data_IF_050494243369
#
_entry.id   IF_050494243369
#
_cell.length_a   1.000
_cell.length_b   1.000
_cell.length_c   1.000
_cell.angle_alpha   90.00
_cell.angle_beta   90.00
_cell.angle_gamma   90.00
#
_symmetry.space_group_name_H-M   'P 1'
#
loop_
_entity.id
_entity.type
_entity.pdbx_description
1 polymer ?
#
# COMPACT_ATOMS: atom_id res chain seq x y z
N UNK A 1 25.30 29.29 -4.71
CA UNK A 1 27.06 28.96 -6.06
C UNK A 1 26.32 29.67 -7.24
N UNK A 2 26.18 31.23 -6.90
CA UNK A 2 25.65 32.48 -7.78
C UNK A 2 27.06 33.36 -8.18
N UNK A 3 28.08 33.07 -8.46
CA UNK A 3 29.11 34.00 -8.46
C UNK A 3 30.04 33.35 -9.71
N UNK A 4 29.93 32.69 -10.77
CA UNK A 4 31.18 32.59 -11.74
C UNK A 4 30.26 32.67 -13.11
N UNK A 5 29.46 33.07 -13.21
CA UNK A 5 28.92 33.76 -14.71
C UNK A 5 29.21 34.46 -15.15
N UNK A 6 30.23 35.80 -14.22
CA UNK A 6 29.85 37.07 -14.68
C UNK A 6 31.49 37.24 -15.57
N UNK A 7 32.45 36.14 -15.65
CA UNK A 7 34.03 36.56 -16.06
C UNK A 7 34.17 36.29 -17.03
N UNK A 8 33.31 35.35 -18.03
CA UNK A 8 33.34 35.42 -19.91
C UNK A 8 32.43 35.70 -20.60
N UNK A 9 31.78 37.00 -20.47
CA UNK A 9 31.66 37.94 -21.91
C UNK A 9 31.79 39.01 -22.04
N UNK A 10 33.74 39.05 -21.29
CA UNK A 10 34.03 40.56 -21.79
C UNK A 10 35.97 40.60 -22.80
N UNK A 11 35.75 39.27 -23.34
CA UNK A 11 36.76 38.69 -24.14
C UNK A 11 36.31 38.71 -25.53
N UNK A 12 35.75 38.69 -25.91
CA UNK A 12 34.76 38.45 -27.59
C UNK A 12 34.60 39.55 -27.82
N UNK A 13 35.20 40.83 -27.83
CA UNK A 13 34.45 42.19 -28.29
C UNK A 13 35.86 42.49 -28.73
N UNK A 14 36.73 42.36 -29.87
CA UNK A 14 37.65 42.32 -30.37
C UNK A 14 38.92 42.60 -31.04
N UNK A 15 38.38 41.78 -32.42
CA UNK A 15 39.28 41.30 -33.63
C UNK A 15 38.06 41.09 -34.28
N UNK A 16 37.80 42.66 -35.13
CA UNK A 16 36.60 42.34 -36.40
C UNK A 16 37.36 43.78 -36.89
N UNK A 17 37.55 44.38 -38.13
CA UNK A 17 38.25 44.85 -39.06
C UNK A 17 39.68 45.59 -39.20
N UNK A 18 40.87 44.83 -39.45
CA UNK A 18 41.36 45.59 -40.47
C UNK A 18 41.29 44.94 -42.24
N UNK A 19 39.99 45.28 -43.11
CA UNK A 19 40.01 44.85 -44.24
C UNK A 19 40.88 45.74 -45.23
N UNK A 20 41.40 45.21 -45.89
CA UNK A 20 42.80 46.10 -46.55
C UNK A 20 42.19 47.08 -47.53
N UNK A 21 42.95 48.22 -47.51
CA UNK A 21 42.31 49.51 -48.49
C UNK A 21 44.10 49.27 -49.40
N UNK A 22 43.54 48.42 -50.51
CA UNK A 22 44.61 48.21 -51.84
C UNK A 22 44.40 50.02 -52.26
N UNK A 23 45.61 50.46 -51.91
CA UNK A 23 46.02 51.48 -52.77
C UNK A 23 46.75 51.05 -54.27
N UNK A 24 45.84 51.47 -54.95
CA UNK A 24 46.25 51.48 -56.44
C UNK A 24 47.24 52.82 -56.47
N UNK A 25 48.62 52.15 -56.52
CA UNK A 25 49.38 53.86 -57.21
C UNK A 25 49.42 53.39 -58.75
N UNK A 26 49.27 54.94 -58.97
CA UNK A 26 49.36 54.72 -60.22
C UNK A 26 50.83 54.70 -60.73
N UNK A 27 51.51 53.55 -61.32
CA UNK A 27 53.01 54.14 -61.89
C UNK A 27 53.32 55.09 -62.88
N UNK A 28 53.58 56.15 -62.56
CA UNK A 28 54.28 57.00 -63.25
C UNK A 28 55.57 56.41 -64.48
N UNK A 29 55.50 56.32 -65.25
CA UNK A 29 55.81 55.43 -66.54
C UNK A 29 57.40 56.62 -66.64
N UNK A 30 58.53 56.44 -66.09
CA UNK A 30 59.39 57.53 -66.73
C UNK A 30 59.91 56.41 -67.78
N UNK A 31 60.02 57.12 -68.65
CA UNK A 31 60.83 56.57 -70.10
C UNK A 31 61.95 57.47 -69.56
N UNK A 32 63.23 56.78 -69.15
CA UNK A 32 64.75 57.38 -69.77
C UNK A 32 65.60 56.19 -69.42
N UNK A 33 66.60 56.14 -70.47
CA UNK A 33 67.98 55.49 -70.40
C UNK A 33 67.77 53.80 -70.81
N UNK A 34 67.71 53.76 -72.05
CA UNK A 34 68.09 52.04 -72.48
C UNK A 34 69.77 52.52 -72.48
N UNK A 35 69.94 51.39 -71.47
CA UNK A 35 71.22 50.64 -71.33
C UNK A 35 71.53 49.54 -71.76
N UNK A 36 71.89 49.59 -72.91
CA UNK A 36 71.66 48.01 -73.17
C UNK A 36 72.49 46.79 -72.08
N UNK A 37 72.14 46.31 -70.80
CA UNK A 37 72.52 45.34 -70.21
C UNK A 37 72.24 44.06 -70.58
N UNK A 38 72.81 43.17 -70.63
CA UNK A 38 72.66 41.76 -70.82
C UNK A 38 71.56 41.42 -70.39
N UNK A 39 70.26 41.99 -71.41
CA UNK A 39 68.62 41.23 -70.82
C UNK A 39 68.66 39.69 -70.06
N UNK A 40 69.40 38.53 -71.11
CA UNK A 40 69.44 37.80 -70.38
C UNK A 40 69.64 37.14 -69.06
N UNK A 41 70.70 37.85 -68.43
CA UNK A 41 70.85 37.12 -66.66
C UNK A 41 70.04 38.24 -65.82
N UNK A 42 69.34 39.52 -66.70
CA UNK A 42 68.14 40.17 -65.63
C UNK A 42 67.08 39.47 -65.76
N UNK A 43 66.62 38.92 -67.14
CA UNK A 43 65.73 37.95 -66.91
C UNK A 43 65.86 36.53 -66.41
N UNK A 44 66.71 36.18 -66.11
CA UNK A 44 67.35 35.02 -65.16
C UNK A 44 67.02 34.88 -63.93
N UNK A 45 67.67 36.29 -63.36
CA UNK A 45 67.24 36.58 -62.06
C UNK A 45 65.87 36.76 -61.33
N UNK A 46 65.04 37.69 -62.52
CA UNK A 46 63.32 37.97 -61.87
C UNK A 46 63.11 36.58 -62.47
N UNK A 47 62.95 35.36 -62.84
CA UNK A 47 62.84 33.92 -63.49
C UNK A 47 62.67 33.74 -61.89
N UNK A 48 64.32 33.23 -61.79
CA UNK A 48 64.85 32.63 -60.44
C UNK A 48 63.70 33.33 -58.96
N UNK A 49 63.98 34.73 -58.66
CA UNK A 49 63.20 35.18 -58.16
C UNK A 49 61.49 35.10 -57.86
N UNK A 50 61.01 34.35 -59.26
CA UNK A 50 59.63 34.14 -59.28
C UNK A 50 59.47 32.69 -58.92
N UNK A 51 60.11 32.15 -59.31
CA UNK A 51 60.31 30.68 -58.55
C UNK A 51 60.47 30.50 -57.41
N UNK A 52 61.18 31.48 -56.50
CA UNK A 52 61.47 31.39 -55.18
C UNK A 52 60.13 31.76 -54.19
N UNK A 53 59.55 32.98 -55.10
CA UNK A 53 58.36 33.23 -54.47
C UNK A 53 57.06 32.40 -54.50
N UNK A 54 57.14 31.82 -55.70
CA UNK A 54 56.11 30.58 -55.79
C UNK A 54 56.95 29.59 -54.78
N UNK A 55 57.49 29.30 -54.48
CA UNK A 55 58.11 28.11 -53.62
C UNK A 55 57.57 28.32 -52.55
N UNK A 56 57.66 29.47 -51.94
CA UNK A 56 57.68 30.02 -50.50
C UNK A 56 55.94 30.77 -50.33
N UNK A 57 55.35 30.58 -51.56
CA UNK A 57 54.12 30.80 -51.51
C UNK A 57 53.18 29.12 -51.27
N UNK A 58 53.74 28.11 -51.73
CA UNK A 58 53.31 26.59 -51.76
C UNK A 58 53.84 26.56 -50.29
N UNK A 59 55.01 26.43 -50.28
CA UNK A 59 55.40 26.35 -48.11
C UNK A 59 54.17 26.87 -47.80
N UNK A 60 53.89 28.27 -47.71
CA UNK A 60 53.35 28.62 -46.70
C UNK A 60 51.91 28.46 -46.71
N UNK A 61 50.94 27.60 -47.77
CA UNK A 61 50.22 27.53 -47.62
C UNK A 61 49.71 25.94 -47.31
N UNK A 62 50.64 25.14 -47.52
CA UNK A 62 50.77 24.08 -46.95
C UNK A 62 51.21 24.13 -45.60
N UNK A 63 51.78 24.83 -44.66
CA UNK A 63 51.19 24.96 -43.73
C UNK A 63 49.95 25.89 -43.39
N UNK A 64 49.32 26.69 -43.88
CA UNK A 64 48.11 27.26 -43.93
C UNK A 64 47.40 26.22 -43.92
N UNK A 65 47.10 25.24 -44.80
CA UNK A 65 46.39 23.73 -44.80
C UNK A 65 46.69 22.89 -43.34
N UNK A 66 47.83 22.67 -43.27
CA UNK A 66 47.97 22.13 -41.85
C UNK A 66 47.53 22.45 -40.88
N UNK A 67 47.97 24.07 -40.37
CA UNK A 67 46.62 24.03 -39.46
C UNK A 67 45.57 24.58 -39.36
N UNK A 68 45.17 24.50 -40.62
CA UNK A 68 43.38 24.87 -41.16
C UNK A 68 42.92 23.05 -40.57
N UNK A 69 43.20 22.16 -41.01
CA UNK A 69 43.34 20.58 -40.63
C UNK A 69 43.57 20.25 -39.35
N UNK A 70 44.45 21.14 -38.63
CA UNK A 70 44.68 20.60 -36.75
C UNK A 70 43.27 21.47 -36.57
N UNK A 71 43.34 22.98 -36.51
CA UNK A 71 41.86 23.75 -36.45
C UNK A 71 40.83 22.31 -36.37
N UNK A 72 39.91 21.99 -37.42
CA UNK A 72 39.16 21.33 -37.77
C UNK A 72 39.15 20.24 -36.71
N UNK A 73 40.43 19.78 -36.59
CA UNK A 73 40.15 18.34 -35.66
C UNK A 73 39.92 18.81 -33.91
N UNK A 74 40.80 20.21 -33.73
CA UNK A 74 40.55 20.67 -32.11
C UNK A 74 39.01 20.81 -32.41
N UNK A 75 38.46 21.54 -33.00
CA UNK A 75 36.92 21.87 -33.01
C UNK A 75 36.08 20.49 -33.06
N UNK A 76 36.56 19.78 -33.27
CA UNK A 76 35.23 18.28 -33.60
C UNK A 76 35.52 17.76 -32.36
N UNK A 77 36.71 17.64 -31.65
CA UNK A 77 36.98 17.16 -30.33
C UNK A 77 36.36 18.14 -29.43
N UNK A 78 36.70 19.24 -29.08
CA UNK A 78 35.99 20.22 -28.36
C UNK A 78 34.06 19.89 -28.21
N UNK A 79 33.97 19.88 -29.94
CA UNK A 79 32.00 19.73 -30.13
C UNK A 79 32.19 18.04 -28.96
N UNK A 80 32.99 17.47 -29.27
CA UNK A 80 32.61 16.11 -28.64
C UNK A 80 32.45 16.07 -27.29
N UNK A 81 33.92 16.49 -26.88
CA UNK A 81 33.63 16.86 -25.29
C UNK A 81 32.78 17.55 -24.48
N UNK A 82 32.21 18.71 -25.26
CA UNK A 82 31.16 19.26 -24.86
C UNK A 82 30.00 18.73 -24.82
N UNK A 83 29.47 18.03 -25.96
CA UNK A 83 28.55 17.28 -25.52
C UNK A 83 28.19 16.15 -24.85
N UNK A 84 29.86 15.58 -24.32
CA UNK A 84 29.88 14.92 -23.21
C UNK A 84 29.47 15.25 -21.79
N UNK A 85 30.06 16.22 -21.51
CA UNK A 85 30.02 17.01 -20.48
C UNK A 85 28.39 17.58 -20.56
N UNK A 86 27.59 18.04 -21.45
CA UNK A 86 26.04 18.20 -21.40
C UNK A 86 25.69 16.98 -20.91
N UNK A 87 25.90 16.02 -21.63
CA UNK A 87 24.90 14.69 -21.55
C UNK A 87 25.33 14.07 -19.36
N UNK A 88 26.79 14.44 -19.30
CA UNK A 88 27.09 13.70 -17.58
C UNK A 88 26.37 14.85 -16.53
N UNK A 89 26.16 16.25 -17.16
CA UNK A 89 25.22 17.07 -16.44
C UNK A 89 24.02 16.76 -16.32
N UNK A 90 23.08 16.34 -17.53
CA UNK A 90 21.69 15.95 -17.43
C UNK A 90 21.48 14.61 -16.81
N UNK A 91 22.66 13.66 -16.85
CA UNK A 91 22.52 12.34 -16.16
C UNK A 91 22.90 12.44 -14.33
N UNK A 92 23.66 13.37 -13.94
CA UNK A 92 24.05 13.69 -12.87
C UNK A 92 23.03 14.30 -11.80
N UNK A 93 22.21 15.12 -12.70
CA UNK A 93 20.89 16.14 -12.10
C UNK A 93 20.00 14.99 -12.38
N UNK A 94 19.75 14.03 -13.12
CA UNK A 94 18.72 12.90 -12.82
C UNK A 94 19.36 11.81 -11.69
N UNK A 95 20.37 11.69 -11.57
CA UNK A 95 20.87 10.80 -10.40
C UNK A 95 20.86 11.84 -9.10
N UNK A 96 21.23 12.98 -9.18
CA UNK A 96 20.47 13.31 -8.21
C UNK A 96 18.85 13.11 -7.35
N UNK A 97 18.02 13.65 -8.31
CA UNK A 97 16.82 13.66 -8.09
C UNK A 97 16.24 12.01 -7.65
N UNK A 98 17.12 10.85 -8.56
CA UNK A 98 16.64 9.74 -7.82
C UNK A 98 17.56 9.58 -6.77
N UNK A 99 18.35 10.08 -5.81
CA UNK A 99 18.86 9.71 -4.96
C UNK A 99 18.20 10.31 -3.72
N UNK A 100 17.77 11.33 -3.83
CA UNK A 100 16.23 12.52 -3.23
C UNK A 100 15.45 12.01 -2.66
N UNK A 101 14.55 11.30 -3.92
CA UNK A 101 13.39 10.53 -3.91
C UNK A 101 13.61 9.11 -3.15
N UNK A 102 14.91 8.72 -3.35
CA UNK A 102 15.42 7.44 -2.55
C UNK A 102 14.90 7.89 -1.02
N UNK A 103 16.08 8.80 -0.82
CA UNK A 103 16.13 9.56 0.88
C UNK A 103 14.65 9.89 1.66
N UNK A 104 13.76 10.59 0.87
CA UNK A 104 12.53 10.57 1.55
C UNK A 104 11.37 9.15 1.32
N UNK A 105 11.73 8.27 0.61
CA UNK A 105 11.05 7.13 0.90
C UNK A 105 11.81 6.29 2.20
N UNK A 106 12.90 6.06 2.15
CA UNK A 106 13.36 5.71 3.37
C UNK A 106 12.99 6.32 4.58
N UNK A 107 12.80 7.73 4.69
CA UNK A 107 12.07 8.64 5.85
C UNK A 107 10.93 7.95 6.14
N UNK A 108 10.10 8.05 5.11
CA UNK A 108 8.60 7.49 5.12
C UNK A 108 8.64 5.53 5.90
N UNK A 109 9.33 5.10 5.23
CA UNK A 109 8.87 3.88 5.61
C UNK A 109 9.74 3.83 7.14
N UNK A 110 10.87 4.68 7.40
CA UNK A 110 11.11 4.82 8.86
C UNK A 110 10.29 5.10 10.06
N UNK A 111 9.33 6.26 9.34
CA UNK A 111 8.68 6.84 10.31
C UNK A 111 7.42 4.81 10.24
N UNK A 112 6.63 4.66 8.92
CA UNK A 112 5.95 3.85 9.08
C UNK A 112 6.42 2.59 9.70
N UNK A 113 7.41 2.54 10.01
CA UNK A 113 7.96 1.14 10.85
C UNK A 113 7.96 1.15 12.35
N UNK A 114 7.71 2.58 12.73
CA UNK A 114 8.12 3.15 14.61
C UNK A 114 6.62 3.48 14.82
N UNK A 115 5.50 3.74 13.44
CA UNK A 115 4.06 3.94 13.89
C UNK A 115 3.85 2.35 13.93
N UNK A 116 4.16 1.59 12.97
CA UNK A 116 3.69 0.12 13.15
C UNK A 116 4.03 -0.52 14.40
N UNK A 117 5.28 -0.52 15.05
CA UNK A 117 5.61 -1.01 16.46
C UNK A 117 4.66 -0.71 17.67
N UNK A 118 4.19 0.90 17.33
CA UNK A 118 3.60 1.48 18.58
C UNK A 118 1.91 1.03 18.66
N UNK A 119 1.47 1.09 17.17
CA UNK A 119 0.15 0.34 16.92
C UNK A 119 0.38 -1.32 17.54
N UNK A 120 1.25 -1.91 16.84
CA UNK A 120 2.05 -3.38 17.98
C UNK A 120 1.33 -3.73 19.87
N UNK A 121 2.22 -2.69 19.82
CA UNK A 121 2.14 -2.51 21.57
C UNK A 121 0.74 -2.09 21.62
N UNK A 122 -0.18 -1.28 21.02
CA UNK A 122 -1.54 -0.99 21.86
C UNK A 122 -2.33 -1.89 21.44
N UNK A 123 -2.32 -2.66 20.35
CA UNK A 123 -3.47 -3.56 19.46
C UNK A 123 -3.43 -4.91 20.46
N UNK A 124 -2.06 -5.32 20.40
CA UNK A 124 -2.07 -6.94 21.55
C UNK A 124 -3.04 -6.64 22.71
N UNK A 125 -2.63 -5.93 23.80
CA UNK A 125 -3.48 -6.15 24.89
C UNK A 125 -4.97 -5.63 24.69
N UNK A 126 -5.60 -4.95 23.54
CA UNK A 126 -6.58 -4.96 22.98
C UNK A 126 -7.42 -6.43 22.32
N UNK A 127 -6.48 -6.85 21.75
CA UNK A 127 -7.11 -8.33 21.04
C UNK A 127 -7.16 -9.75 22.28
N UNK A 128 -6.12 -9.06 23.43
CA UNK A 128 -6.31 -10.11 24.75
C UNK A 128 -7.50 -10.08 25.64
N UNK A 129 -8.06 -8.33 25.48
CA UNK A 129 -9.66 -8.05 26.45
C UNK A 129 -10.29 -8.84 25.31
N UNK A 130 -10.37 -8.66 24.29
CA UNK A 130 -11.68 -8.95 23.06
C UNK A 130 -11.96 -10.40 23.10
N UNK A 131 -10.26 -11.10 22.95
CA UNK A 131 -10.61 -13.11 23.30
C UNK A 131 -11.25 -13.09 24.68
N UNK A 132 -10.73 -12.62 25.84
CA UNK A 132 -11.43 -12.66 27.25
C UNK A 132 -13.07 -12.37 27.44
N UNK A 133 -13.43 -11.31 26.41
CA UNK A 133 -14.52 -10.78 26.16
C UNK A 133 -15.72 -12.10 25.46
N UNK A 134 -14.94 -12.32 24.54
CA UNK A 134 -15.92 -13.01 23.61
C UNK A 134 -15.71 -14.51 24.17
N UNK A 135 -14.86 -15.09 25.16
CA UNK A 135 -15.25 -16.20 26.06
C UNK A 135 -16.18 -15.94 26.79
N UNK A 136 -16.55 -15.41 28.20
CA UNK A 136 -17.38 -14.58 28.54
C UNK A 136 -18.46 -14.46 28.09
N UNK A 137 -18.60 -14.15 26.94
CA UNK A 137 -19.46 -14.29 26.45
C UNK A 137 -20.51 -15.32 25.67
N UNK A 138 -19.35 -15.99 24.94
CA UNK A 138 -19.84 -17.21 24.73
C UNK A 138 -20.34 -18.06 26.15
N UNK A 139 -19.73 -17.86 27.34
CA UNK A 139 -20.07 -18.91 28.38
C UNK A 139 -21.43 -18.34 28.78
N UNK A 140 -21.71 -17.24 28.80
CA UNK A 140 -23.08 -16.33 29.15
C UNK A 140 -24.10 -16.50 28.33
N UNK A 141 -24.16 -16.99 27.20
CA UNK A 141 -24.85 -17.13 25.67
C UNK A 141 -25.54 -18.76 26.15
N UNK A 142 -26.66 -18.69 25.11
CA UNK A 142 -27.62 -19.70 24.80
C UNK A 142 -26.68 -20.87 24.32
N UNK A 143 -26.71 -22.23 24.93
CA UNK A 143 -25.93 -23.29 24.79
C UNK A 143 -25.98 -23.98 23.30
N UNK A 144 -25.87 -23.56 22.37
CA UNK A 144 -25.37 -23.65 20.96
C UNK A 144 -24.65 -23.94 20.31
N UNK A 145 -23.96 -24.89 19.94
CA UNK A 145 -22.66 -25.49 19.63
C UNK A 145 -21.80 -24.73 20.43
N UNK A 146 -21.34 -25.58 21.42
CA UNK A 146 -20.79 -24.88 22.72
C UNK A 146 -19.15 -25.33 22.25
N UNK A 147 -18.95 -26.44 21.80
CA UNK A 147 -17.99 -26.96 21.63
C UNK A 147 -16.99 -26.55 20.70
N UNK A 148 -17.49 -26.07 19.79
CA UNK A 148 -17.01 -25.41 18.60
C UNK A 148 -16.65 -23.73 18.76
N UNK A 149 -17.46 -22.88 19.77
CA UNK A 149 -17.67 -21.61 19.88
C UNK A 149 -16.41 -21.65 21.06
N UNK A 150 -16.20 -22.55 21.79
CA UNK A 150 -15.11 -23.16 22.78
C UNK A 150 -13.61 -23.44 22.12
N UNK A 151 -13.84 -24.21 21.84
CA UNK A 151 -12.66 -24.54 20.76
C UNK A 151 -12.01 -23.46 19.75
N UNK A 152 -12.91 -22.00 19.20
CA UNK A 152 -12.69 -21.36 18.48
C UNK A 152 -11.57 -20.39 19.45
N UNK A 153 -11.92 -19.72 20.37
CA UNK A 153 -12.22 -19.55 21.36
C UNK A 153 -10.64 -19.36 22.30
N UNK A 154 -10.44 -21.10 22.59
CA UNK A 154 -9.00 -21.51 22.62
C UNK A 154 -7.76 -21.56 21.66
N UNK A 155 -8.64 -21.79 20.30
CA UNK A 155 -7.99 -20.83 18.97
C UNK A 155 -7.06 -19.99 19.25
N UNK A 156 -7.68 -19.16 19.31
CA UNK A 156 -7.31 -17.62 19.41
C UNK A 156 -6.86 -17.13 20.26
N UNK A 157 -6.69 -17.59 21.53
CA UNK A 157 -6.27 -17.68 22.82
C UNK A 157 -4.15 -18.52 22.24
N UNK A 158 -4.10 -19.68 21.66
CA UNK A 158 -2.93 -20.00 21.18
C UNK A 158 -2.71 -19.14 20.24
N UNK A 159 -3.34 -18.66 18.86
CA UNK A 159 -3.12 -17.97 18.21
C UNK A 159 -1.99 -16.78 19.06
N UNK A 160 -2.76 -16.08 19.75
CA UNK A 160 -1.73 -14.96 20.56
C UNK A 160 -0.19 -15.78 21.07
N UNK A 161 -0.23 -16.54 21.39
CA UNK A 161 1.17 -16.98 21.74
C UNK A 161 2.09 -17.21 20.53
N UNK A 162 1.71 -17.48 19.42
CA UNK A 162 2.73 -17.49 18.16
C UNK A 162 3.23 -16.51 17.96
N UNK A 163 4.63 -16.93 17.54
CA UNK A 163 6.03 -15.50 17.00
C UNK A 163 5.79 -15.41 15.40
N UNK A 164 4.76 -16.75 14.97
CA UNK A 164 5.01 -16.82 13.10
C UNK A 164 4.24 -15.85 12.85
N UNK A 165 2.91 -15.75 13.32
CA UNK A 165 2.25 -15.10 13.19
C UNK A 165 1.72 -13.68 12.95
N UNK A 166 1.38 -12.81 12.06
CA UNK A 166 1.66 -11.11 12.29
C UNK A 166 0.65 -11.33 12.88
N UNK A 167 0.45 -9.26 13.84
CA UNK A 167 -0.14 -9.21 14.72
C UNK A 167 -1.44 -8.52 13.72
N UNK A 168 -1.58 -8.53 12.39
CA UNK A 168 -2.39 -7.86 11.81
C UNK A 168 -3.23 -9.08 11.26
N UNK A 169 -2.64 -10.39 11.35
CA UNK A 169 -3.38 -11.59 11.18
C UNK A 169 -4.04 -12.16 12.11
N UNK A 170 -3.36 -11.98 13.40
CA UNK A 170 -4.33 -12.01 14.81
C UNK A 170 -5.30 -11.09 14.66
N UNK A 171 -5.46 -9.61 14.34
CA UNK A 171 -6.26 -8.91 15.10
C UNK A 171 -7.72 -9.60 13.97
N UNK A 172 -7.30 -10.03 12.60
CA UNK A 172 -8.00 -10.29 11.27
C UNK A 172 -8.70 -11.41 11.95
N UNK A 173 -8.08 -12.46 12.44
CA UNK A 173 -8.90 -14.02 13.52
C UNK A 173 -9.99 -13.52 14.44
N UNK A 174 -9.34 -12.27 15.13
CA UNK A 174 -9.97 -11.54 16.57
C UNK A 174 -11.42 -11.43 15.79
N UNK A 175 -11.88 -10.44 14.68
CA UNK A 175 -12.41 -10.19 13.90
C UNK A 175 -13.28 -11.17 13.39
N UNK A 176 -12.99 -11.89 12.81
CA UNK A 176 -13.89 -13.19 12.15
C UNK A 176 -14.71 -13.86 12.89
N UNK A 177 -13.64 -14.12 14.22
CA UNK A 177 -14.45 -14.57 15.00
C UNK A 177 -16.19 -14.24 15.89
N UNK A 178 -15.73 -12.74 16.06
CA UNK A 178 -16.58 -11.55 16.67
C UNK A 178 -17.82 -11.21 15.51
N UNK A 179 -17.30 -11.53 13.98
CA UNK A 179 -17.81 -11.66 12.60
C UNK A 179 -19.12 -12.61 12.70
N UNK A 180 -18.64 -14.07 12.80
CA UNK A 180 -18.92 -15.24 13.12
C UNK A 180 -20.29 -15.43 14.37
N UNK A 181 -19.45 -14.72 15.52
CA UNK A 181 -20.81 -14.73 16.81
C UNK A 181 -21.81 -13.73 16.53
N UNK A 182 -21.31 -12.71 15.95
CA UNK A 182 -22.98 -11.52 15.30
C UNK A 182 -23.85 -12.27 14.08
N UNK A 183 -23.39 -13.13 13.03
CA UNK A 183 -24.03 -14.14 12.51
C UNK A 183 -24.95 -14.96 12.77
N UNK A 184 -24.81 -15.32 14.37
CA UNK A 184 -25.44 -16.11 14.91
C UNK A 184 -26.75 -15.76 15.34
N UNK A 185 -26.83 -14.16 15.53
CA UNK A 185 -27.91 -13.66 16.36
C UNK A 185 -28.94 -13.55 15.24
N UNK A 186 -28.36 -13.37 13.63
CA UNK A 186 -29.17 -12.98 12.26
C UNK A 186 -29.63 -14.08 11.61
N UNK A 187 -29.05 -15.67 12.00
CA UNK A 187 -29.07 -16.33 11.04
C UNK A 187 -30.41 -17.80 12.23
N UNK A 188 -31.12 -18.28 11.22
CA UNK A 188 -31.99 -19.27 11.58
C UNK A 188 -31.14 -20.89 10.86
N UNK A 189 -30.61 -21.59 12.08
CA UNK A 189 -29.88 -22.70 11.59
C UNK A 189 -30.61 -23.72 12.69
N UNK A 190 -30.20 -25.47 11.73
CA UNK A 190 -31.04 -26.48 12.69
C UNK A 190 -29.20 -27.43 12.24
N UNK A 191 -29.25 -28.23 13.69
CA UNK A 191 -28.37 -28.84 14.29
C UNK A 191 -28.49 -30.38 14.69
N UNK A 192 -28.40 -31.53 14.91
CA UNK A 192 -28.55 -32.40 15.09
C UNK A 192 -27.52 -33.07 16.41
N UNK A 193 -27.64 -32.90 17.69
CA UNK A 193 -27.05 -33.15 19.01
C UNK A 193 -27.79 -33.93 19.62
N UNK A 194 -26.68 -34.08 20.49
CA UNK A 194 -27.16 -35.06 21.95
C UNK A 194 -27.80 -34.27 22.91
N UNK A 195 -28.83 -34.49 23.91
CA UNK A 195 -29.23 -33.72 25.27
C UNK A 195 -29.35 -34.79 26.30
N UNK A 196 -29.15 -34.19 27.31
CA UNK A 196 -29.17 -34.38 28.51
C UNK A 196 -30.04 -33.95 29.08
N UNK A 197 -31.62 -34.69 29.31
CA UNK A 197 -32.48 -34.49 29.88
C UNK A 197 -32.63 -34.47 31.33
N UNK A 198 -32.16 -33.41 32.22
CA UNK A 198 -32.26 -33.82 33.36
C UNK A 198 -33.33 -33.81 33.94
N UNK A 199 -34.04 -34.78 34.83
CA UNK A 199 -35.23 -35.28 35.15
C UNK A 199 -35.44 -37.15 34.69
N UNK A 200 -34.80 -37.40 34.24
CA UNK A 200 -35.09 -39.23 34.24
C UNK A 200 -33.79 -39.55 34.94
N UNK A 201 -34.21 -40.30 35.92
CA UNK A 201 -33.25 -41.07 36.87
C UNK A 201 -31.80 -41.60 36.39
N UNK A 202 -30.73 -41.41 37.18
CA UNK A 202 -29.26 -41.61 37.00
C UNK A 202 -29.31 -42.72 36.67
N UNK A 203 -29.36 -42.97 35.06
CA UNK A 203 -28.79 -43.94 34.30
C UNK A 203 -28.15 -42.86 33.08
N UNK A 204 -26.98 -43.62 32.58
CA UNK A 204 -26.68 -43.32 31.36
C UNK A 204 -27.16 -43.41 30.30
N UNK A 205 -28.33 -44.00 30.30
CA UNK A 205 -29.13 -44.03 28.83
C UNK A 205 -30.05 -42.93 28.94
N UNK A 206 -29.96 -42.02 28.98
CA UNK A 206 -30.97 -40.52 29.32
C UNK A 206 -30.24 -39.56 28.07
N UNK A 207 -29.28 -39.82 27.56
CA UNK A 207 -28.39 -38.88 26.52
C UNK A 207 -29.30 -39.84 24.93
N UNK A 208 -30.10 -38.47 24.65
CA UNK A 208 -31.23 -38.46 23.47
C UNK A 208 -30.62 -37.70 22.49
N UNK A 209 -30.22 -38.06 21.04
CA UNK A 209 -30.60 -37.44 19.64
C UNK A 209 -31.78 -36.86 19.46
N UNK A 210 -31.22 -35.40 19.72
CA UNK A 210 -32.42 -34.58 19.24
C UNK A 210 -32.25 -33.70 17.90
N UNK A 211 -33.21 -32.90 16.98
CA UNK A 211 -33.07 -31.65 16.26
C UNK A 211 -32.97 -30.25 16.91
N UNK A 212 -31.93 -29.84 16.77
CA UNK A 212 -31.92 -28.68 17.44
C UNK A 212 -32.42 -27.24 16.26
N UNK A 213 -32.97 -26.22 16.70
CA UNK A 213 -33.50 -25.05 15.80
C UNK A 213 -33.22 -24.00 16.97
N UNK A 214 -32.20 -23.71 16.15
CA UNK A 214 -31.74 -22.04 16.90
C UNK A 214 -32.10 -21.03 15.23
N UNK A 215 -33.39 -19.73 16.42
CA UNK A 215 -33.06 -18.45 16.03
C UNK A 215 -32.59 -17.59 16.31
N UNK A 216 -31.57 -17.13 15.59
CA UNK A 216 -30.73 -15.81 16.11
C UNK A 216 -30.33 -16.65 17.62
N UNK A 217 -29.95 -15.99 18.58
CA UNK A 217 -30.04 -15.46 20.35
C UNK A 217 -31.37 -15.49 20.72
N UNK A 218 -32.42 -15.98 20.19
CA UNK A 218 -33.48 -15.36 20.67
C UNK A 218 -34.34 -16.57 21.46
N UNK A 219 -34.14 -17.66 20.46
CA UNK A 219 -34.75 -19.11 20.77
C UNK A 219 -34.05 -20.18 20.27
N UNK A 220 -33.65 -20.94 21.24
CA UNK A 220 -33.02 -22.22 20.50
C UNK A 220 -34.47 -23.67 21.66
N UNK A 221 -34.40 -24.14 20.79
CA UNK A 221 -35.65 -25.61 20.58
C UNK A 221 -34.99 -26.89 20.17
N UNK A 222 -35.50 -27.67 20.76
CA UNK A 222 -35.61 -29.10 20.22
C UNK A 222 -36.72 -29.82 19.95
N UNK A 223 -36.22 -30.85 19.25
CA UNK A 223 -37.27 -31.84 18.71
C UNK A 223 -36.86 -32.98 18.55
N UNK A 224 -36.96 -34.21 19.75
CA UNK A 224 -36.60 -35.49 19.72
C UNK A 224 -37.26 -36.25 18.23
N UNK A 225 -36.45 -37.10 17.91
CA UNK A 225 -36.40 -37.68 16.57
C UNK A 225 -37.73 -38.40 16.44
N UNK A 226 -38.61 -38.82 17.75
CA UNK A 226 -39.54 -39.85 18.04
C UNK A 226 -40.63 -38.76 17.97
N UNK A 227 -40.40 -37.65 17.96
CA UNK A 227 -40.88 -36.08 17.72
C UNK A 227 -42.07 -36.40 19.01
N UNK A 228 -42.03 -36.91 20.23
CA UNK A 228 -42.61 -37.28 21.86
C UNK A 228 -42.18 -36.20 22.41
N UNK A 229 -40.74 -35.76 22.33
CA UNK A 229 -39.99 -34.42 23.10
C UNK A 229 -40.03 -33.19 22.43
N UNK A 230 -40.47 -32.00 23.20
CA UNK A 230 -40.09 -31.26 23.00
C UNK A 230 -39.42 -30.16 23.78
N UNK A 231 -38.74 -29.02 23.49
CA UNK A 231 -38.36 -28.09 24.22
C UNK A 231 -38.02 -26.81 24.00
N UNK A 232 -37.49 -25.83 24.67
CA UNK A 232 -37.07 -24.47 24.51
C UNK A 232 -36.04 -24.51 25.92
N UNK A 233 -35.29 -23.86 25.42
CA UNK A 233 -34.21 -23.43 26.70
C UNK A 233 -34.53 -22.04 27.28
N UNK A 234 -34.71 -22.23 28.02
CA UNK A 234 -34.96 -20.59 29.30
C UNK A 234 -33.47 -20.44 29.28
N UNK A 235 -33.24 -19.21 29.10
CA UNK A 235 -32.17 -18.29 29.26
C UNK A 235 -31.73 -17.81 30.85
N UNK A 236 -33.05 -17.43 31.66
CA UNK A 236 -32.89 -16.68 33.12
C UNK A 236 -32.56 -18.25 33.34
N UNK A 237 -33.68 -19.06 33.25
CA UNK A 237 -33.13 -20.17 34.44
C UNK A 237 -32.11 -21.20 34.07
N UNK A 238 -31.45 -20.97 33.24
CA UNK A 238 -30.74 -22.07 32.32
C UNK A 238 -30.86 -23.31 32.29
N UNK A 239 -31.93 -23.32 32.15
CA UNK A 239 -32.45 -25.40 31.90
C UNK A 239 -33.94 -25.42 30.68
N UNK A 240 -33.71 -26.72 30.13
CA UNK A 240 -34.50 -26.75 28.76
C UNK A 240 -36.22 -27.01 29.53
N UNK A 241 -37.26 -26.11 28.79
CA UNK A 241 -38.62 -26.32 29.69
C UNK A 241 -39.13 -26.83 28.52
N UNK A 242 -39.88 -27.94 28.74
CA UNK A 242 -41.26 -28.28 27.61
C UNK A 242 -41.59 -27.75 26.99
N UNK A 243 -42.21 -27.40 25.99
CA UNK A 243 -42.87 -27.01 25.45
C UNK A 243 -44.26 -27.75 25.08
N UNK A 244 -45.43 -26.83 24.49
CA UNK A 244 -46.47 -27.52 24.44
C UNK A 244 -46.97 -28.25 22.90
N UNK A 245 -47.79 -29.26 23.22
CA UNK A 245 -47.29 -30.29 22.23
C UNK A 245 -48.30 -29.49 20.36
N UNK A 246 -49.08 -28.40 20.61
CA UNK A 246 -49.44 -27.42 19.68
C UNK A 246 -47.98 -26.60 19.12
N UNK A 247 -46.87 -26.67 19.75
CA UNK A 247 -45.84 -26.20 18.40
C UNK A 247 -44.43 -26.98 17.66
N UNK A 248 -45.10 -28.28 17.98
CA UNK A 248 -44.57 -29.70 17.19
C UNK A 248 -44.81 -29.57 15.77
N UNK A 249 -45.91 -28.84 15.44
CA UNK A 249 -46.13 -28.69 13.78
C UNK A 249 -45.70 -27.90 13.49
N UNK A 250 -45.28 -26.89 14.39
CA UNK A 250 -45.19 -25.35 13.94
C UNK A 250 -43.45 -25.67 13.88
N UNK A 251 -42.65 -26.66 14.94
CA UNK A 251 -41.64 -26.34 14.34
C UNK A 251 -41.22 -27.38 14.02
N UNK A 252 -41.51 -28.81 13.63
CA UNK A 252 -41.20 -29.13 12.20
C UNK A 252 -41.12 -28.84 11.23
N UNK A 253 -42.26 -27.47 10.77
CA UNK A 253 -42.34 -26.93 9.60
C UNK A 253 -40.63 -25.82 9.86
N UNK A 254 -40.38 -25.23 10.29
CA UNK A 254 -39.78 -24.88 11.15
C UNK A 254 -37.83 -25.29 10.71
N UNK A 255 -38.25 -26.57 11.82
CA UNK A 255 -36.83 -27.68 10.51
C UNK A 255 -36.86 -27.71 9.54
N UNK A 256 -38.10 -27.90 8.29
CA UNK A 256 -37.76 -28.27 7.43
C UNK A 256 -37.82 -26.78 6.64
N UNK A 257 -38.12 -25.92 7.18
CA UNK A 257 -37.34 -24.46 6.03
C UNK A 257 -36.17 -24.06 6.27
N UNK A 258 -35.44 -24.06 7.81
CA UNK A 258 -34.10 -24.69 8.22
C UNK A 258 -33.44 -25.13 7.19
N UNK A 259 -33.49 -26.63 6.91
CA UNK A 259 -32.91 -27.60 6.25
C UNK A 259 -32.82 -27.17 4.49
N UNK A 260 -33.80 -26.11 4.44
CA UNK A 260 -34.28 -25.77 2.99
C UNK A 260 -35.06 -26.94 2.16
N UNK A 261 -36.16 -27.68 3.30
CA UNK A 261 -36.93 -28.81 2.27
C UNK A 261 -38.32 -28.20 2.44
N UNK A 262 -38.54 -26.91 2.38
CA UNK A 262 -40.14 -25.65 2.56
C UNK A 262 -39.84 -25.15 2.24
N UNK A 263 -40.53 -24.08 1.21
CA UNK A 263 -40.52 -22.76 0.75
C UNK A 263 -40.55 -21.67 2.35
N UNK A 264 -40.01 -20.55 2.50
CA UNK A 264 -39.89 -20.19 3.52
C UNK A 264 -41.12 -19.28 3.50
N UNK A 265 -41.28 -19.53 4.64
CA UNK A 265 -43.07 -19.11 5.48
C UNK A 265 -42.91 -18.55 6.87
N UNK A 266 -43.96 -17.80 7.62
CA UNK A 266 -43.85 -17.16 8.94
C UNK A 266 -44.28 -18.03 9.29
N UNK A 267 -43.26 -18.17 10.51
CA UNK A 267 -42.90 -19.22 11.66
C UNK A 267 -43.26 -18.24 12.95
N UNK A 268 -44.30 -18.87 13.87
CA UNK A 268 -44.58 -18.32 14.94
C UNK A 268 -43.87 -19.23 15.81
N UNK A 269 -42.99 -18.33 16.63
CA UNK A 269 -41.49 -19.06 17.32
C UNK A 269 -42.22 -18.71 19.50
N UNK A 270 -42.15 -19.68 20.39
CA UNK A 270 -42.35 -19.36 21.48
C UNK A 270 -40.68 -18.52 21.78
N UNK A 271 -41.23 -17.60 22.31
CA UNK A 271 -40.22 -15.88 22.72
C UNK A 271 -40.08 -15.98 24.33
N UNK A 272 -39.48 -16.66 25.43
CA UNK A 272 -39.11 -15.76 26.50
C UNK A 272 -39.15 -14.64 27.11
N UNK A 273 -40.34 -14.20 27.62
CA UNK A 273 -40.77 -12.69 27.85
C UNK A 273 -39.37 -12.53 28.88
N UNK A 274 -38.96 -10.80 28.73
CA UNK A 274 -37.69 -10.41 29.31
C UNK A 274 -38.64 -10.29 30.53
N UNK A 275 -38.47 -10.62 31.47
CA UNK A 275 -38.69 -10.42 33.40
C UNK A 275 -38.48 -9.03 33.28
N UNK A 276 -39.64 -8.09 33.31
CA UNK A 276 -39.72 -7.04 33.55
C UNK A 276 -39.65 -6.95 35.21
N UNK A 277 -37.97 -6.75 35.51
CA UNK A 277 -37.68 -6.37 37.07
C UNK A 277 -37.67 -5.34 37.05
N UNK A 278 -38.53 -5.01 37.63
CA UNK A 278 -39.52 -3.33 38.08
C UNK A 278 -37.96 -2.81 38.40
N UNK A 279 -37.58 -1.84 37.63
CA UNK A 279 -36.71 -0.38 38.56
C UNK A 279 -37.78 0.01 38.94
N UNK A 280 -38.23 0.06 40.04
CA UNK A 280 -38.86 0.70 40.50
C UNK A 280 -37.61 1.55 41.21
N UNK A 281 -37.91 3.03 41.01
CA UNK A 281 -36.75 4.16 41.24
C UNK A 281 -37.41 3.90 42.84
N UNK A 282 -35.90 4.04 43.56
CA UNK A 282 -36.33 3.97 45.08
C UNK A 282 -36.14 5.78 45.50
N UNK A 283 -37.84 5.28 46.03
CA UNK A 283 -38.73 6.42 46.76
C UNK A 283 -37.93 7.10 47.94
N UNK A 284 -37.28 6.97 48.34
CA UNK A 284 -36.41 7.18 49.27
C UNK A 284 -35.80 8.58 49.27
N UNK A 285 -36.49 9.31 48.67
CA UNK A 285 -36.12 11.15 48.96
C UNK A 285 -37.18 11.19 50.37
N UNK A 286 -35.86 10.93 51.41
CA UNK A 286 -36.18 11.34 52.79
C UNK A 286 -36.82 12.89 52.89
N UNK A 287 -37.63 13.42 52.69
CA UNK A 287 -37.86 14.69 53.47
C UNK A 287 -37.37 15.27 54.54
N UNK A 288 -36.19 15.91 54.33
CA UNK A 288 -35.91 16.71 55.42
C UNK A 288 -36.83 18.08 55.91
N UNK A 289 -37.09 18.26 56.58
CA UNK A 289 -38.12 19.28 57.13
C UNK A 289 -36.88 20.40 57.34
N UNK A 290 -37.18 21.63 56.63
CA UNK A 290 -36.48 22.72 57.10
C UNK A 290 -37.03 23.13 57.98
N UNK A 291 -36.32 24.07 59.10
CA UNK A 291 -36.74 25.00 60.10
C UNK A 291 -35.70 25.81 59.96
#
# INVERSE_FOLDING_TARGET
MRIQQHYLKKHIAGILLTSGALLAAPMAFSADSVKSLDSGKALNSVLAKGEQRADKAIKSQLTIDAIDADIRSSEREYRGVSKEIEGLEVYLKQLNKQLAAQNSEKTDIENSIRQVTLIERQITPLMLRMIDALDRFVEADVPFQKEEREARVANLKDLMGRSDVTVAEKYRNVMDAYQKEMDYGRTIKTYRSTINLAGSSADKSSEREVDFLRVGRISLMFLSLDGESLGIWDQQAKEWKPLEADYKGKLNTALRIAREQAAPSLIKIPVAAPSMTTLLPNSNIAHGDIK
#
